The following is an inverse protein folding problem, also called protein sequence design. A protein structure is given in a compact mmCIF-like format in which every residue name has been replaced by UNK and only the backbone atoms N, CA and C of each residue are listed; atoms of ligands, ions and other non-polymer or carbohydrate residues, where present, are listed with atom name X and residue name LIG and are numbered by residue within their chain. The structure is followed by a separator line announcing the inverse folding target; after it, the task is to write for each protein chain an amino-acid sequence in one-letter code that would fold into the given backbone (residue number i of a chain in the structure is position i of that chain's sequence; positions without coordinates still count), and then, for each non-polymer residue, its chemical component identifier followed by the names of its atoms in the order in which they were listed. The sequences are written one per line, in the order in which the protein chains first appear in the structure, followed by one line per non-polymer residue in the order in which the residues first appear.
data_IF_404960158785
#
_entry.id   IF_404960158785
#
_cell.length_a   1.000
_cell.length_b   1.000
_cell.length_c   1.000
_cell.angle_alpha   90.00
_cell.angle_beta   90.00
_cell.angle_gamma   90.00
#
_symmetry.space_group_name_H-M   'P 1'
#
loop_
_entity.id
_entity.type
_entity.pdbx_description
1 polymer ?
#
# COMPACT_ATOMS: atom_id res chain seq x y z
N UNK A 1 15.29 10.98 -11.82
CA UNK A 1 15.01 11.20 -10.82
C UNK A 1 13.47 10.45 -10.38
N UNK A 2 12.90 10.10 -9.19
CA UNK A 2 12.20 8.90 -9.34
C UNK A 2 10.80 9.68 -8.93
N UNK A 3 9.76 9.61 -9.80
CA UNK A 3 8.79 10.88 -8.89
C UNK A 3 8.31 10.16 -7.28
N UNK A 4 8.30 10.99 -6.39
CA UNK A 4 8.13 10.46 -5.13
C UNK A 4 6.61 10.12 -5.15
N UNK A 5 5.80 11.92 -5.59
CA UNK A 5 3.99 11.62 -5.44
C UNK A 5 4.00 10.16 -6.57
N UNK A 6 4.22 9.83 -7.69
CA UNK A 6 4.12 8.10 -8.03
C UNK A 6 4.29 7.42 -7.24
N UNK A 7 5.31 7.52 -6.64
CA UNK A 7 6.21 6.24 -5.19
C UNK A 7 4.90 6.07 -4.31
N UNK A 8 4.33 7.40 -3.63
CA UNK A 8 3.49 7.51 -2.59
C UNK A 8 1.98 6.94 -3.19
N UNK A 9 1.52 7.67 -4.33
CA UNK A 9 0.81 6.06 -5.13
C UNK A 9 0.22 5.16 -5.03
N UNK A 10 1.56 4.73 -5.61
CA UNK A 10 1.55 2.83 -5.64
C UNK A 10 1.94 2.32 -4.71
N UNK A 11 2.58 3.12 -3.67
CA UNK A 11 2.33 1.94 -2.51
C UNK A 11 1.21 2.24 -1.24
N UNK A 12 0.32 3.50 -1.78
CA UNK A 12 -1.14 3.47 -1.22
C UNK A 12 -2.11 2.54 -1.63
N UNK A 13 -1.78 2.32 -3.33
CA UNK A 13 -2.57 1.43 -3.43
C UNK A 13 -2.41 -0.32 -3.20
N UNK A 14 -1.28 -0.51 -2.88
CA UNK A 14 -0.49 -1.56 -2.84
C UNK A 14 -0.90 -2.10 -0.55
N UNK A 15 -1.13 -0.63 -0.41
CA UNK A 15 -1.26 -1.27 0.89
C UNK A 15 -2.70 -1.28 1.61
N UNK A 16 -3.27 -0.30 0.46
CA UNK A 16 -5.11 -0.93 0.51
C UNK A 16 -5.24 -2.29 0.06
N UNK A 17 -5.01 -3.00 -0.72
CA UNK A 17 -5.00 -4.36 -0.92
C UNK A 17 -4.58 -5.29 -0.03
N UNK A 18 -2.91 -5.28 0.41
CA UNK A 18 -2.20 -6.19 0.54
C UNK A 18 -2.08 -6.00 2.25
N UNK A 19 -1.95 -4.61 2.76
CA UNK A 19 -1.44 -4.10 4.07
C UNK A 19 -1.56 -5.15 4.79
N UNK A 20 -2.77 -5.41 5.54
CA UNK A 20 -3.13 -6.70 6.36
C UNK A 20 -2.30 -7.94 6.12
N UNK A 21 -1.54 -8.07 5.07
CA UNK A 21 -0.39 -9.30 5.04
C UNK A 21 0.83 -8.72 5.80
N UNK A 22 0.77 -7.93 5.91
CA UNK A 22 2.42 -7.23 6.99
C UNK A 22 1.77 -7.49 8.31
N UNK A 23 2.99 -7.46 9.25
CA UNK A 23 2.94 -7.56 10.75
C UNK A 23 2.81 -5.85 10.92
N UNK A 24 1.96 -5.81 12.01
CA UNK A 24 1.48 -4.84 12.38
C UNK A 24 2.45 -3.89 12.75
N UNK A 25 4.01 -3.60 13.40
CA UNK A 25 4.64 -2.71 13.25
C UNK A 25 4.95 -2.28 11.61
N UNK A 26 4.96 -3.41 10.40
CA UNK A 26 5.30 -2.98 9.18
C UNK A 26 4.29 -2.24 8.34
N UNK A 27 2.77 -2.31 9.00
CA UNK A 27 1.67 -1.70 8.28
C UNK A 27 1.65 -0.60 8.92
N UNK A 28 2.30 -0.06 10.33
CA UNK A 28 1.90 1.24 10.80
C UNK A 28 3.02 2.03 10.70
N UNK A 29 4.36 1.73 10.11
CA UNK A 29 5.30 2.30 9.76
C UNK A 29 5.15 2.43 8.19
N UNK A 30 4.31 1.91 7.27
CA UNK A 30 4.04 2.24 5.89
C UNK A 30 3.23 3.13 5.89
N UNK A 31 2.16 2.82 6.91
CA UNK A 31 1.32 3.68 7.22
C UNK A 31 1.63 5.02 7.40
N UNK A 32 2.62 5.43 8.16
CA UNK A 32 3.32 6.84 8.58
C UNK A 32 4.08 7.08 7.35
N UNK A 33 4.79 6.95 6.45
CA UNK A 33 5.74 7.47 5.58
C UNK A 33 5.09 7.59 4.61
N UNK A 34 3.47 6.60 3.99
CA UNK A 34 3.51 6.91 2.40
C UNK A 34 1.79 7.51 2.72
N UNK A 35 0.92 7.21 3.77
CA UNK A 35 -0.45 7.17 3.89
C UNK A 35 -0.33 8.98 4.73
N UNK A 36 0.27 9.57 5.87
CA UNK A 36 0.31 10.32 6.58
C UNK A 36 1.53 10.81 6.50
N UNK A 37 2.30 11.17 5.58
CA UNK A 37 3.26 11.58 5.00
C UNK A 37 4.66 11.96 6.27
N UNK A 38 4.68 11.28 7.24
CA UNK A 38 5.93 11.36 8.03
C UNK A 38 7.30 10.86 7.71
N UNK A 39 8.21 12.34 8.20
CA UNK A 39 9.46 11.98 7.54
C UNK A 39 10.01 10.56 8.27
N UNK A 40 11.45 9.93 8.09
CA UNK A 40 11.61 9.49 8.85
C UNK A 40 12.21 9.47 10.13
N UNK A 41 12.78 11.29 10.64
CA UNK A 41 12.61 11.52 11.95
C UNK A 41 11.40 11.29 12.70
N UNK A 42 10.29 11.62 11.80
CA UNK A 42 9.26 11.89 13.16
C UNK A 42 8.69 10.32 13.40
N UNK A 43 8.98 8.99 12.20
CA UNK A 43 8.76 7.81 12.54
C UNK A 43 9.52 7.61 13.92
N UNK A 44 10.62 7.62 13.40
CA UNK A 44 11.89 7.21 14.58
C UNK A 44 11.93 7.88 16.06
N UNK A 45 11.07 9.02 16.05
CA UNK A 45 10.67 9.42 17.26
C UNK A 45 9.51 9.23 18.05
N UNK A 46 8.39 9.42 16.95
CA UNK A 46 7.05 8.97 17.55
C UNK A 46 7.21 7.30 18.11
N UNK A 47 7.86 6.54 17.40
CA UNK A 47 7.54 4.93 17.69
C UNK A 47 9.21 4.50 18.53
N UNK A 48 9.58 5.33 18.86
CA UNK A 48 11.17 5.37 20.13
C UNK A 48 11.58 4.05 19.37
N UNK A 49 12.19 3.97 17.93
CA UNK A 49 13.42 3.58 16.97
C UNK A 49 13.69 4.35 16.37
N UNK A 50 15.37 3.75 15.55
CA UNK A 50 16.49 4.08 14.87
C UNK A 50 15.73 4.66 13.58
N UNK A 51 16.33 5.84 12.71
CA UNK A 51 16.11 5.90 11.48
C UNK A 51 16.65 4.80 10.80
N UNK A 52 17.44 4.22 10.96
CA UNK A 52 18.10 3.16 10.06
C UNK A 52 17.07 1.69 10.64
N UNK A 53 16.06 1.74 11.91
CA UNK A 53 15.77 0.89 11.94
C UNK A 53 14.10 0.85 10.77
N UNK A 54 13.62 2.50 11.09
CA UNK A 54 12.38 3.06 10.35
C UNK A 54 12.87 2.65 8.83
N UNK A 55 13.47 2.34 8.35
CA UNK A 55 13.76 2.82 6.83
C UNK A 55 13.77 0.77 6.32
N UNK A 56 14.72 0.38 7.18
CA UNK A 56 14.67 -0.82 6.92
C UNK A 56 13.26 -1.83 6.76
N UNK A 57 12.09 -1.14 8.06
CA UNK A 57 11.42 -1.85 8.04
C UNK A 57 10.53 -1.76 6.95
N UNK A 58 10.93 -0.42 6.48
CA UNK A 58 10.05 0.61 4.80
C UNK A 58 10.85 -0.29 3.63
N UNK A 59 12.14 -0.64 3.88
CA UNK A 59 12.00 -1.68 2.36
C UNK A 59 12.02 -2.92 2.83
N UNK A 60 11.90 -4.00 3.48
CA UNK A 60 11.44 -4.99 4.25
C UNK A 60 9.99 -5.39 3.66
N UNK A 61 9.14 -4.26 4.03
CA UNK A 61 7.38 -3.93 3.91
C UNK A 61 7.24 -3.88 2.47
N UNK A 62 7.90 -3.17 1.83
CA UNK A 62 7.64 -2.21 0.55
C UNK A 62 8.18 -3.88 -0.25
N UNK A 63 8.99 -4.71 -0.12
CA UNK A 63 9.47 -5.84 -0.95
C UNK A 63 8.53 -6.96 -0.68
N UNK A 64 7.55 -7.08 0.23
CA UNK A 64 6.71 -8.18 0.60
C UNK A 64 5.29 -7.75 -0.04
N UNK A 65 5.03 -6.30 -0.68
CA UNK A 65 4.07 -5.73 -1.15
C UNK A 65 4.22 -5.32 -2.21
N UNK A 66 5.53 -5.21 -2.94
CA UNK A 66 5.90 -6.28 -4.52
C UNK A 66 5.71 -7.51 -4.41
N UNK A 67 6.17 -8.22 -3.75
CA UNK A 67 6.07 -10.04 -4.24
C UNK A 67 3.77 -10.14 -4.10
N UNK A 68 3.78 -9.96 -3.35
CA UNK A 68 2.62 -10.03 -3.25
C UNK A 68 1.80 -9.63 -4.31
N UNK A 69 1.75 -8.38 -4.95
CA UNK A 69 1.62 -7.65 -6.34
C UNK A 69 2.01 -8.65 -7.52
N UNK A 70 2.95 -9.45 -7.59
CA UNK A 70 4.02 -9.81 -8.97
C UNK A 70 3.21 -11.35 -8.94
N UNK A 71 2.82 -11.61 -7.31
CA UNK A 71 1.86 -12.94 -7.21
C UNK A 71 0.62 -12.69 -7.72
N UNK A 72 -0.44 -12.41 -7.16
CA UNK A 72 -1.55 -12.11 -7.08
C UNK A 72 -2.31 -11.00 -8.18
N UNK A 73 -1.92 -10.12 -8.46
CA UNK A 73 -2.12 -8.64 -9.61
C UNK A 73 -3.10 -8.20 -9.27
N UNK A 74 -3.57 -8.09 -7.90
CA UNK A 74 -4.92 -7.48 -7.99
C UNK A 74 -4.90 -6.39 -7.90
N UNK A 75 -3.95 -5.39 -7.82
CA UNK A 75 -4.42 -3.82 -7.90
C UNK A 75 -4.11 -3.71 -9.33
N UNK A 76 -3.38 -4.27 -10.20
CA UNK A 76 -3.43 -4.49 -11.88
C UNK A 76 -4.50 -4.85 -12.89
N UNK A 77 -5.16 -6.09 -12.05
CA UNK A 77 -6.51 -6.66 -12.84
C UNK A 77 -7.62 -5.32 -12.31
N UNK A 78 -7.80 -5.19 -10.94
CA UNK A 78 -8.82 -3.93 -10.91
C UNK A 78 -8.97 -2.74 -11.86
N UNK A 79 -7.72 -2.08 -11.73
CA UNK A 79 -7.09 -0.72 -12.26
C UNK A 79 -7.44 -1.34 -14.07
N UNK A 80 -7.30 -2.46 -14.41
CA UNK A 80 -7.30 -3.17 -16.35
C UNK A 80 -8.91 -2.74 -16.26
N UNK A 81 -9.71 -3.47 -15.69
CA UNK A 81 -11.15 -3.75 -15.38
C UNK A 81 -11.66 -2.88 -15.22
N UNK A 82 -11.37 -1.74 -14.21
CA UNK A 82 -12.22 -0.59 -14.36
C UNK A 82 -11.71 0.16 -15.48
N UNK A 83 -11.20 0.41 -15.94
CA UNK A 83 -10.65 1.00 -17.50
C UNK A 83 -11.67 0.52 -18.45
N UNK A 84 -11.88 -1.00 -18.78
CA UNK A 84 -12.53 -1.35 -19.44
C UNK A 84 -14.14 -1.52 -19.31
N UNK A 85 -14.80 -0.76 -18.34
CA UNK A 85 -16.17 -1.14 -17.50
C UNK A 85 -16.72 0.08 -17.42
N UNK A 86 -17.97 0.12 -17.85
CA UNK A 86 -19.00 1.70 -17.53
C UNK A 86 -19.91 0.75 -16.62
N UNK A 87 -20.82 1.85 -16.10
CA UNK A 87 -21.92 1.91 -15.96
C UNK A 87 -22.15 0.95 -14.58
N UNK A 88 -23.36 -0.41 -14.59
CA UNK A 88 -23.25 -0.96 -13.70
C UNK A 88 -22.06 -2.09 -13.14
N UNK A 89 -21.48 -3.05 -14.62
CA UNK A 89 -20.64 -3.16 -14.14
C UNK A 89 -19.12 -2.63 -13.37
N UNK A 90 -19.29 -1.53 -13.32
CA UNK A 90 -17.77 -0.70 -13.26
C UNK A 90 -18.51 -0.86 -11.53
N UNK A 91 -19.70 -0.31 -11.24
CA UNK A 91 -20.41 -0.11 -10.11
C UNK A 91 -20.22 -1.55 -8.91
N UNK A 92 -20.05 -2.89 -9.76
CA UNK A 92 -19.73 -4.07 -9.24
C UNK A 92 -18.74 -4.47 -8.80
N UNK A 93 -17.68 -3.94 -10.03
CA UNK A 93 -16.19 -4.10 -9.50
C UNK A 93 -15.48 -3.02 -8.46
N UNK A 94 -16.55 -1.78 -8.46
CA UNK A 94 -15.81 -0.94 -7.13
C UNK A 94 -16.32 -1.65 -6.11
N UNK A 95 -17.54 -2.02 -6.07
CA UNK A 95 -17.83 -3.04 -4.93
C UNK A 95 -17.39 -3.74 -4.52
N UNK A 96 -16.63 -4.73 -5.05
CA UNK A 96 -15.71 -5.87 -4.96
C UNK A 96 -14.57 -5.51 -4.51
N UNK A 97 -14.06 -4.62 -5.15
CA UNK A 97 -12.57 -4.11 -4.64
C UNK A 97 -12.87 -3.44 -3.37
N UNK A 98 -14.07 -2.53 -2.75
CA UNK A 98 -13.70 -2.48 -1.81
C UNK A 98 -14.35 -2.97 -0.52
N UNK A 99 -14.97 -4.14 -1.03
CA UNK A 99 -14.76 -6.11 -0.35
C UNK A 99 -13.57 -6.25 0.19
N UNK A 100 -12.64 -6.69 -0.84
CA UNK A 100 -11.10 -6.92 -0.49
C UNK A 100 -10.68 -6.14 0.07
N UNK A 101 -10.35 -4.52 -0.31
CA UNK A 101 -9.53 -3.50 0.46
C UNK A 101 -9.92 -3.73 2.16
N UNK A 102 -11.18 -3.51 2.63
CA UNK A 102 -11.94 -4.29 3.76
C UNK A 102 -11.70 -5.02 4.58
N UNK A 103 -11.56 -6.61 3.86
CA UNK A 103 -11.25 -7.54 3.95
C UNK A 103 -12.55 -8.29 4.46
N UNK A 104 -13.42 -8.14 3.51
CA UNK A 104 -14.63 -9.28 3.14
C UNK A 104 -15.17 -9.81 4.73
#
# INVERSE_FOLDING_TARGET
MKDHLSEINMYSELLDFYGRLLTDAQLQIMSDYYLYDLSLAEISENRKITRSAALDAIKQASKKLDSFEAKLGLVHAFKECKQNSEGPALTALEELEGKIKNGL
#
